data_IF_698863600230
#
_entry.id   IF_698863600230
#
_cell.length_a   1.000
_cell.length_b   1.000
_cell.length_c   1.000
_cell.angle_alpha   90.00
_cell.angle_beta   90.00
_cell.angle_gamma   90.00
#
_symmetry.space_group_name_H-M   'P 1'
#
loop_
_entity.id
_entity.type
_entity.pdbx_description
1 polymer ?
#
# COMPACT_ATOMS: atom_id res chain seq x y z
N UNK A 1 -27.57 23.04 22.30
CA UNK A 1 -28.20 21.61 21.60
C UNK A 1 -27.42 20.68 20.90
N UNK A 2 -27.37 19.72 21.11
CA UNK A 2 -25.70 18.75 20.56
C UNK A 2 -25.44 18.77 19.35
N UNK A 3 -24.03 19.22 18.93
CA UNK A 3 -23.44 18.82 18.20
C UNK A 3 -22.77 17.60 18.57
N UNK A 4 -23.60 16.34 18.15
CA UNK A 4 -23.05 14.81 18.07
C UNK A 4 -21.99 14.65 16.64
N UNK A 5 -20.76 15.03 16.65
CA UNK A 5 -19.87 14.82 15.66
C UNK A 5 -19.92 13.05 15.50
N UNK A 6 -20.92 12.86 13.97
CA UNK A 6 -20.31 11.07 13.71
C UNK A 6 -18.94 11.32 12.61
N UNK A 7 -17.82 10.98 13.54
CA UNK A 7 -16.64 10.74 13.23
C UNK A 7 -16.35 9.53 13.04
N UNK A 8 -17.47 8.37 13.38
CA UNK A 8 -16.61 7.27 13.46
C UNK A 8 -16.84 6.43 11.82
N UNK A 9 -17.56 6.71 10.49
CA UNK A 9 -17.03 6.36 9.71
C UNK A 9 -16.19 6.91 8.57
N UNK A 10 -15.39 8.50 9.15
CA UNK A 10 -14.48 8.97 8.47
C UNK A 10 -13.11 7.99 8.49
N UNK A 11 -13.00 7.71 9.62
CA UNK A 11 -11.45 6.94 9.68
C UNK A 11 -11.26 5.85 8.79
N UNK A 12 -12.09 4.95 8.96
CA UNK A 12 -12.00 3.22 7.81
C UNK A 12 -11.88 3.90 6.52
N UNK A 13 -12.66 4.69 5.99
CA UNK A 13 -12.36 5.04 4.52
C UNK A 13 -11.62 5.61 4.68
N UNK A 14 -11.08 6.54 5.02
CA UNK A 14 -9.40 7.37 5.09
C UNK A 14 -8.28 6.09 5.18
N UNK A 15 -8.26 5.42 6.33
CA UNK A 15 -7.26 4.51 5.91
C UNK A 15 -7.57 3.46 4.45
N UNK A 16 -8.57 2.77 4.77
CA UNK A 16 -8.19 2.59 3.19
C UNK A 16 -8.19 3.17 1.79
N UNK A 17 -8.43 4.17 1.90
CA UNK A 17 -7.99 4.86 0.70
C UNK A 17 -6.39 6.12 1.04
N UNK A 18 -5.65 5.38 1.98
CA UNK A 18 -4.48 5.38 2.60
C UNK A 18 -3.90 4.04 1.82
N UNK A 19 -4.11 3.09 1.93
CA UNK A 19 -3.19 2.24 1.86
C UNK A 19 -3.93 1.69 -0.29
N UNK A 20 -4.41 1.80 -0.38
CA UNK A 20 -4.70 2.06 -2.30
C UNK A 20 -3.73 3.24 -2.44
N UNK A 21 -3.55 3.98 -2.07
CA UNK A 21 -2.48 4.56 -2.46
C UNK A 21 -1.33 5.03 -2.72
N UNK A 22 -0.96 4.45 -1.23
CA UNK A 22 0.69 3.45 -1.07
C UNK A 22 0.75 2.16 -2.03
N UNK A 23 -0.01 1.43 -2.09
CA UNK A 23 -0.13 0.43 -3.10
C UNK A 23 -0.17 1.09 -4.56
N UNK A 24 -0.54 1.75 -5.04
CA UNK A 24 -0.66 2.41 -6.22
C UNK A 24 0.54 2.59 -6.73
N UNK A 25 1.52 3.84 -5.48
CA UNK A 25 2.98 4.06 -5.80
C UNK A 25 3.99 3.35 -5.53
N UNK A 26 3.96 1.96 -4.43
CA UNK A 26 4.50 1.19 -4.95
C UNK A 26 4.89 0.76 -6.35
N UNK A 27 3.53 0.36 -6.80
CA UNK A 27 3.20 -0.34 -8.46
C UNK A 27 4.03 0.51 -9.09
N UNK A 28 3.81 1.82 -9.45
CA UNK A 28 4.38 2.98 -10.12
C UNK A 28 5.55 3.19 -10.08
N UNK A 29 6.52 3.02 -9.17
CA UNK A 29 7.45 2.61 -8.77
C UNK A 29 8.21 1.80 -8.96
N UNK A 30 7.56 0.41 -8.92
CA UNK A 30 7.90 -0.75 -9.89
C UNK A 30 8.17 -1.26 -10.86
N UNK A 31 7.20 -0.22 -11.83
CA UNK A 31 7.37 -0.34 -13.46
C UNK A 31 8.66 1.17 -13.62
N UNK A 32 8.25 2.04 -12.54
CA UNK A 32 9.63 2.53 -13.11
C UNK A 32 11.13 2.51 -12.97
N UNK A 33 11.51 1.40 -11.87
CA UNK A 33 12.48 0.93 -11.35
C UNK A 33 13.04 -0.29 -12.30
N UNK A 34 11.82 -1.09 -13.02
CA UNK A 34 12.54 -2.07 -13.96
C UNK A 34 12.41 -1.44 -15.00
N UNK A 35 12.39 -0.70 -16.02
CA UNK A 35 12.41 -0.12 -16.95
C UNK A 35 13.62 1.13 -17.20
N UNK A 36 13.60 1.62 -15.90
CA UNK A 36 14.56 2.36 -16.15
C UNK A 36 16.17 2.02 -15.54
N UNK A 37 16.39 0.92 -15.21
CA UNK A 37 17.89 0.27 -14.33
C UNK A 37 18.50 1.15 -13.91
N UNK A 38 17.85 1.94 -13.05
CA UNK A 38 18.23 2.76 -12.32
C UNK A 38 18.19 2.48 -10.58
N UNK A 39 19.07 2.40 -9.85
CA UNK A 39 19.42 1.59 -8.34
C UNK A 39 18.83 2.48 -7.65
N UNK A 40 18.51 3.67 -7.69
CA UNK A 40 18.47 5.04 -6.84
C UNK A 40 16.51 4.70 -6.82
N UNK A 41 15.72 4.52 -8.14
CA UNK A 41 13.96 4.06 -8.07
C UNK A 41 14.42 2.74 -7.56
N UNK A 42 15.24 1.87 -7.83
CA UNK A 42 14.99 0.52 -7.25
C UNK A 42 14.54 0.29 -5.76
N UNK A 43 15.68 1.41 -5.36
CA UNK A 43 15.50 1.24 -3.57
C UNK A 43 14.17 1.96 -2.79
N UNK A 44 13.93 2.91 -4.04
CA UNK A 44 12.65 3.70 -3.73
C UNK A 44 11.31 2.88 -3.45
N UNK A 45 11.45 1.51 -4.89
CA UNK A 45 10.07 0.70 -5.30
C UNK A 45 10.56 -0.16 -3.96
N UNK A 46 11.67 -0.68 -3.63
CA UNK A 46 11.30 -1.46 -2.30
C UNK A 46 11.15 -0.71 -0.96
N UNK A 47 11.50 0.61 -0.72
CA UNK A 47 10.90 1.57 0.48
C UNK A 47 9.14 1.19 0.21
N UNK A 48 8.84 1.72 -1.21
CA UNK A 48 7.10 2.22 -1.30
C UNK A 48 6.01 1.30 -1.09
N UNK A 49 6.66 -0.52 -1.07
CA UNK A 49 6.03 -1.69 -1.08
C UNK A 49 6.12 -1.57 0.51
N UNK A 50 7.44 -1.23 1.09
CA UNK A 50 7.47 -1.44 2.68
C UNK A 50 6.47 -0.52 3.66
N UNK A 51 6.37 0.34 3.17
CA UNK A 51 5.88 1.36 3.41
C UNK A 51 3.88 0.94 3.26
N UNK A 52 3.99 0.57 2.48
CA UNK A 52 2.34 -0.41 1.86
C UNK A 52 2.07 -1.30 2.86
N UNK A 53 3.20 -1.97 3.20
CA UNK A 53 2.97 -3.30 3.96
C UNK A 53 2.89 -2.92 4.83
N UNK A 54 3.42 -1.86 5.92
CA UNK A 54 3.38 -1.64 6.92
C UNK A 54 1.76 -0.91 7.64
N UNK A 55 1.73 -0.16 6.52
CA UNK A 55 0.14 0.44 6.48
C UNK A 55 -1.31 -0.83 6.46
N UNK A 56 -0.86 -1.80 5.14
CA UNK A 56 -1.66 -2.74 5.07
C UNK A 56 -1.94 -3.71 6.53
N UNK A 57 -1.01 -3.82 7.82
CA UNK A 57 -1.06 -4.24 9.37
C UNK A 57 -1.04 -3.39 9.81
N UNK A 58 -2.03 -2.44 9.92
CA UNK A 58 -1.96 -1.38 11.15
C UNK A 58 -3.06 -1.81 11.37
N UNK A 59 -3.57 -1.62 12.79
CA UNK A 59 -4.92 -2.11 13.85
C UNK A 59 -6.48 -1.78 13.30
N UNK A 60 -6.28 -0.13 12.95
CA UNK A 60 -7.42 0.47 11.93
C UNK A 60 -7.82 -0.43 10.63
N UNK A 61 -6.84 -1.28 9.83
CA UNK A 61 -7.11 -1.55 8.64
C UNK A 61 -7.31 -3.28 9.38
N UNK A 62 -7.07 -3.53 10.10
CA UNK A 62 -7.24 -4.96 10.86
C UNK A 62 -8.86 -4.63 11.34
N UNK A 63 -9.12 -3.65 11.91
CA UNK A 63 -10.64 -3.84 12.61
C UNK A 63 -11.82 -2.99 10.95
N UNK A 64 -11.50 -3.06 9.96
CA UNK A 64 -12.15 -3.09 9.24
C UNK A 64 -13.01 -4.31 9.03
N UNK A 65 -14.55 -4.17 8.78
CA UNK A 65 -15.30 -5.47 7.94
C UNK A 65 -15.35 -5.34 6.45
N UNK A 66 -13.53 -5.93 6.42
CA UNK A 66 -13.46 -6.02 4.39
C UNK A 66 -11.71 -6.52 4.57
N UNK A 67 -11.99 -7.73 5.11
CA UNK A 67 -10.19 -8.00 4.64
C UNK A 67 -10.01 -8.56 3.99
N UNK A 68 -10.77 -8.61 2.66
CA UNK A 68 -10.66 -9.27 1.43
C UNK A 68 -10.04 -7.91 0.54
N UNK A 69 -10.67 -6.50 0.87
CA UNK A 69 -9.65 -5.72 0.30
C UNK A 69 -8.23 -5.30 1.01
N UNK A 70 -7.96 -5.70 1.98
CA UNK A 70 -6.30 -5.88 2.80
C UNK A 70 -5.85 -7.08 2.31
N UNK A 71 -5.89 -8.04 1.92
CA UNK A 71 -5.95 -9.42 1.48
C UNK A 71 -5.17 -8.77 -0.08
N UNK A 72 -6.61 -8.45 -0.67
CA UNK A 72 -5.68 -7.80 -1.88
C UNK A 72 -4.55 -6.88 -1.90
N UNK A 73 -4.45 -5.88 -1.30
CA UNK A 73 -3.56 -4.93 -1.42
C UNK A 73 -2.36 -5.80 -0.94
N UNK A 74 -2.16 -6.49 -0.41
CA UNK A 74 -1.20 -7.38 0.05
C UNK A 74 -0.45 -8.33 -1.11
N UNK A 75 -1.61 -8.89 -1.94
CA UNK A 75 -1.00 -9.55 -3.09
C UNK A 75 -0.46 -8.78 -4.31
N UNK A 76 -0.89 -7.52 -4.24
CA UNK A 76 -0.15 -6.31 -5.24
C UNK A 76 1.36 -5.99 -4.89
N UNK A 77 1.32 -6.01 -3.50
CA UNK A 77 2.40 -6.04 -3.09
C UNK A 77 3.84 -6.99 -3.46
N UNK A 78 3.26 -7.81 -3.16
CA UNK A 78 3.84 -9.28 -3.23
C UNK A 78 4.58 -9.43 -4.83
N UNK A 79 3.55 -9.23 -5.47
CA UNK A 79 3.74 -9.14 -7.15
C UNK A 79 4.80 -7.87 -7.61
N UNK A 80 4.25 -6.85 -6.91
CA UNK A 80 5.69 -5.86 -7.04
C UNK A 80 6.84 -6.24 -6.56
N UNK A 81 6.91 -6.40 -5.23
CA UNK A 81 8.26 -7.72 -4.79
C UNK A 81 9.04 -8.39 -5.94
N UNK A 82 8.06 -9.13 -6.20
CA UNK A 82 8.61 -10.25 -6.98
C UNK A 82 9.09 -10.27 -8.19
N UNK A 83 8.46 -9.16 -8.81
CA UNK A 83 8.81 -8.56 -9.92
C UNK A 83 10.31 -7.33 -10.02
N UNK A 84 10.63 -7.03 -9.11
CA UNK A 84 11.80 -6.05 -8.26
C UNK A 84 12.83 -7.20 -8.34
N UNK A 85 12.41 -8.64 -7.29
CA UNK A 85 13.35 -9.69 -7.03
C UNK A 85 14.08 -10.42 -8.73
N UNK A 86 12.92 -10.69 -9.80
CA UNK A 86 13.32 -11.18 -10.98
C UNK A 86 14.17 -9.79 -11.55
N UNK A 87 13.95 -8.53 -11.49
CA UNK A 87 14.76 -7.40 -12.28
C UNK A 87 16.31 -7.76 -11.85
N UNK A 88 16.29 -7.88 -10.49
CA UNK A 88 17.91 -8.34 -9.34
C UNK A 88 18.38 -9.25 -10.11
N UNK A 89 17.78 -10.45 -10.37
CA UNK A 89 18.70 -11.66 -10.90
C UNK A 89 19.41 -11.91 -12.19
#
# INVERSE_FOLDING_TARGET
>A
MNSEFHDEDQTGFTDKRQLELAVETAQKTTGAATRGRSSTVLNSAYQAIEDARELSLSQELAALDDPEFVQQQQQLLDACQHQLDEFQK
#
